data_IF_082805482265
#
_entry.id   IF_082805482265
#
_cell.length_a   1.000
_cell.length_b   1.000
_cell.length_c   1.000
_cell.angle_alpha   90.00
_cell.angle_beta   90.00
_cell.angle_gamma   90.00
#
_symmetry.space_group_name_H-M   'P 1'
#
loop_
_entity.id
_entity.type
_entity.pdbx_description
1 polymer ?
#
# COMPACT_ATOMS: atom_id res chain seq x y z
N UNK A 1 41.61 18.22 -61.63
CA UNK A 1 41.59 19.78 -62.05
C UNK A 1 40.03 19.80 -62.12
N UNK A 2 39.78 20.80 -61.17
CA UNK A 2 39.15 21.96 -60.76
C UNK A 2 37.60 22.54 -61.08
N UNK A 3 37.10 22.46 -59.88
CA UNK A 3 36.63 23.13 -59.35
C UNK A 3 35.33 24.17 -60.47
N UNK A 4 34.29 23.73 -60.04
CA UNK A 4 33.15 24.39 -58.99
C UNK A 4 32.83 25.83 -59.24
N UNK A 5 31.24 25.54 -59.56
CA UNK A 5 30.30 27.32 -59.49
C UNK A 5 29.52 26.98 -58.90
N UNK A 6 28.92 27.85 -58.18
CA UNK A 6 27.62 27.80 -57.17
C UNK A 6 26.09 28.20 -57.97
N UNK A 7 24.83 27.53 -57.62
CA UNK A 7 23.70 28.04 -57.50
C UNK A 7 23.35 29.39 -58.56
N UNK A 8 22.02 29.52 -58.87
CA UNK A 8 20.52 29.87 -57.66
C UNK A 8 18.99 29.43 -57.72
N UNK A 9 18.22 29.54 -57.19
CA UNK A 9 17.15 29.72 -57.42
C UNK A 9 15.87 29.03 -57.46
N UNK A 10 14.99 28.84 -56.48
CA UNK A 10 13.31 28.61 -56.55
C UNK A 10 12.77 28.79 -57.09
N UNK A 11 11.66 28.75 -58.23
CA UNK A 11 10.02 28.75 -57.47
C UNK A 11 9.39 28.20 -57.30
N UNK A 12 8.42 27.88 -56.30
CA UNK A 12 6.96 27.88 -56.22
C UNK A 12 6.06 26.69 -57.15
N UNK A 13 5.48 25.74 -56.32
CA UNK A 13 3.87 25.42 -56.75
C UNK A 13 3.24 24.88 -55.19
N UNK A 14 1.60 25.67 -55.70
CA UNK A 14 0.46 24.93 -54.54
C UNK A 14 0.01 23.81 -55.32
N UNK A 15 0.21 23.13 -54.59
CA UNK A 15 -0.76 21.70 -54.46
C UNK A 15 -1.51 21.64 -53.06
N UNK A 16 -2.80 21.74 -52.97
CA UNK A 16 -3.59 21.29 -51.51
C UNK A 16 -3.34 19.55 -51.51
N UNK A 17 -3.23 18.83 -50.74
CA UNK A 17 -3.01 17.91 -50.07
C UNK A 17 -4.29 18.31 -48.74
N UNK A 18 -5.32 17.78 -48.71
CA UNK A 18 -6.42 17.67 -47.10
C UNK A 18 -5.51 16.67 -46.65
N UNK A 19 -4.89 16.92 -45.62
CA UNK A 19 -4.44 15.65 -44.34
C UNK A 19 -5.64 15.92 -43.48
N UNK A 20 -6.40 14.82 -43.65
CA UNK A 20 -7.29 14.34 -42.38
C UNK A 20 -6.87 13.85 -41.32
N UNK A 21 -7.19 14.61 -40.18
CA UNK A 21 -7.17 14.58 -38.83
C UNK A 21 -6.58 13.33 -38.27
N UNK A 22 -5.38 13.07 -37.58
CA UNK A 22 -5.15 11.83 -37.22
C UNK A 22 -6.10 12.18 -35.65
N UNK A 23 -6.92 11.53 -35.78
CA UNK A 23 -7.68 10.64 -34.18
C UNK A 23 -6.70 10.09 -33.47
N UNK A 24 -6.22 11.51 -32.20
CA UNK A 24 -5.58 11.22 -31.16
C UNK A 24 -6.29 9.78 -30.87
N UNK A 25 -6.07 8.45 -30.84
CA UNK A 25 -6.43 7.65 -30.16
C UNK A 25 -6.01 8.06 -28.80
N UNK A 26 -6.71 8.40 -27.71
CA UNK A 26 -6.69 8.51 -26.08
C UNK A 26 -6.51 7.04 -25.71
N UNK A 27 -5.91 6.19 -25.64
CA UNK A 27 -5.55 5.22 -24.93
C UNK A 27 -6.11 5.41 -23.79
N UNK A 28 -7.71 4.73 -23.66
CA UNK A 28 -7.61 5.02 -22.25
C UNK A 28 -6.82 4.41 -21.48
N UNK A 29 -6.34 4.81 -20.29
CA UNK A 29 -5.02 3.56 -19.38
C UNK A 29 -6.31 3.02 -18.60
N UNK A 30 -5.98 1.35 -18.82
CA UNK A 30 -6.80 0.54 -18.31
C UNK A 30 -6.69 0.42 -16.75
N UNK A 31 -7.30 0.70 -15.94
CA UNK A 31 -7.69 0.64 -14.57
C UNK A 31 -7.84 -0.75 -13.59
N UNK A 32 -7.12 -1.06 -13.34
CA UNK A 32 -7.74 -2.64 -12.55
C UNK A 32 -8.72 -2.62 -11.40
N UNK A 33 -9.46 -3.37 -10.86
CA UNK A 33 -10.09 -3.51 -9.99
C UNK A 33 -9.85 -3.28 -8.57
N UNK A 34 -8.24 -2.68 -8.69
CA UNK A 34 -7.68 -2.22 -7.59
C UNK A 34 -7.20 -0.64 -7.34
N UNK A 35 -7.52 0.13 -8.72
CA UNK A 35 -7.19 0.94 -9.04
C UNK A 35 -5.87 1.31 -9.89
N UNK A 36 -4.76 0.43 -10.08
CA UNK A 36 -3.91 0.35 -10.50
C UNK A 36 -3.87 0.51 -12.05
N UNK A 37 -2.98 1.55 -12.70
CA UNK A 37 -2.89 1.70 -14.29
C UNK A 37 -1.68 0.82 -14.68
N UNK A 38 -0.82 0.14 -13.86
CA UNK A 38 0.43 -0.70 -14.20
C UNK A 38 1.08 -0.70 -12.95
N UNK A 39 2.25 -0.92 -13.20
CA UNK A 39 3.46 -1.60 -12.23
C UNK A 39 3.35 -2.58 -12.17
N UNK A 40 4.11 -2.93 -10.46
CA UNK A 40 3.99 -5.00 -10.18
C UNK A 40 3.19 -4.65 -9.47
N UNK A 41 2.40 -4.17 -9.10
CA UNK A 41 0.83 -3.85 -7.98
C UNK A 41 -0.10 -4.64 -9.55
N UNK A 42 0.00 -4.18 -10.40
CA UNK A 42 -1.13 -4.67 -11.38
C UNK A 42 -1.45 -5.63 -12.04
N UNK A 43 -2.64 -6.13 -11.31
CA UNK A 43 -3.29 -7.17 -11.99
C UNK A 43 -4.40 -7.57 -13.16
N UNK A 44 -3.82 -8.07 -14.19
CA UNK A 44 -4.65 -8.42 -15.72
C UNK A 44 -6.05 -8.56 -15.10
N UNK A 45 -7.15 -7.97 -15.74
CA UNK A 45 -8.25 -7.97 -15.70
C UNK A 45 -9.15 -9.77 -15.95
N UNK A 46 -8.27 -10.27 -16.46
CA UNK A 46 -9.12 -11.75 -17.15
C UNK A 46 -8.71 -12.89 -15.99
N UNK A 47 -8.24 -12.37 -15.08
CA UNK A 47 -7.81 -13.36 -13.84
C UNK A 47 -8.91 -13.64 -13.09
N UNK A 48 -10.32 -12.99 -12.43
CA UNK A 48 -10.90 -13.03 -12.15
C UNK A 48 -11.73 -14.17 -11.72
N UNK A 49 -11.43 -15.10 -11.49
CA UNK A 49 -11.98 -16.66 -11.09
C UNK A 49 -12.99 -16.78 -10.20
N UNK A 50 -13.59 -15.49 -9.62
CA UNK A 50 -14.82 -15.51 -8.82
C UNK A 50 -15.76 -14.86 -9.03
N UNK A 51 -17.11 -15.55 -9.68
CA UNK A 51 -18.42 -15.37 -10.17
C UNK A 51 -18.88 -13.65 -8.86
N UNK A 52 -19.64 -13.10 -9.64
CA UNK A 52 -20.50 -11.90 -8.89
C UNK A 52 -20.94 -12.60 -7.82
N UNK A 53 -22.03 -13.17 -8.12
CA UNK A 53 -22.83 -13.88 -7.34
C UNK A 53 -22.00 -14.89 -5.80
N UNK A 54 -20.76 -15.54 -6.17
CA UNK A 54 -19.72 -15.64 -5.33
C UNK A 54 -19.52 -14.87 -3.84
N UNK A 55 -19.28 -13.40 -4.76
CA UNK A 55 -18.84 -12.35 -4.01
C UNK A 55 -20.03 -11.78 -3.22
N UNK A 56 -21.14 -11.23 -3.60
CA UNK A 56 -22.54 -10.67 -2.94
C UNK A 56 -22.60 -11.77 -1.74
N UNK A 57 -22.97 -13.32 -2.09
CA UNK A 57 -22.97 -14.65 -1.14
C UNK A 57 -22.14 -14.18 0.15
N UNK A 58 -20.64 -14.01 -0.37
CA UNK A 58 -19.64 -13.40 0.85
C UNK A 58 -19.68 -12.46 1.69
N UNK A 59 -20.51 -10.98 1.05
CA UNK A 59 -21.07 -9.90 1.41
C UNK A 59 -21.87 -10.14 2.35
N UNK A 60 -22.96 -10.68 2.28
CA UNK A 60 -24.34 -10.87 3.14
C UNK A 60 -23.47 -11.54 4.08
N UNK A 61 -22.60 -12.80 4.50
CA UNK A 61 -21.92 -13.56 5.31
C UNK A 61 -21.07 -12.26 6.11
N UNK A 62 -20.77 -11.37 6.05
CA UNK A 62 -19.69 -10.99 6.65
C UNK A 62 -20.56 -9.26 7.18
N UNK A 63 -21.66 -9.08 6.53
CA UNK A 63 -22.19 -7.57 6.79
C UNK A 63 -23.27 -8.13 8.33
N UNK A 64 -23.81 -9.61 7.97
CA UNK A 64 -24.61 -10.57 9.31
C UNK A 64 -23.15 -10.17 10.66
N UNK A 65 -22.28 -10.51 10.30
CA UNK A 65 -20.84 -10.71 11.54
C UNK A 65 -20.29 -9.43 11.98
N UNK A 66 -20.52 -8.55 11.23
CA UNK A 66 -19.95 -6.85 11.54
C UNK A 66 -21.08 -6.24 12.32
N UNK A 67 -22.72 -6.37 11.81
CA UNK A 67 -23.61 -6.28 12.70
C UNK A 67 -23.48 -6.29 14.01
N UNK A 68 -23.12 -7.43 14.36
CA UNK A 68 -23.19 -8.18 15.52
C UNK A 68 -21.99 -8.71 16.06
N UNK A 69 -21.27 -7.68 15.69
CA UNK A 69 -19.63 -7.96 16.28
C UNK A 69 -18.87 -8.75 17.41
N UNK A 70 -19.70 -7.91 18.43
CA UNK A 70 -18.97 -8.58 19.90
C UNK A 70 -19.72 -10.09 19.86
N UNK A 71 -20.74 -10.24 19.50
CA UNK A 71 -21.47 -11.75 20.02
C UNK A 71 -20.43 -12.49 18.84
N UNK A 72 -20.13 -12.31 17.86
CA UNK A 72 -19.39 -13.41 17.04
C UNK A 72 -18.33 -13.42 17.60
N UNK A 73 -17.18 -12.10 17.56
CA UNK A 73 -16.06 -12.54 18.29
C UNK A 73 -15.65 -13.34 19.98
N UNK A 74 -16.99 -12.91 20.79
CA UNK A 74 -17.17 -14.14 21.52
C UNK A 74 -17.41 -15.34 21.47
N UNK A 75 -18.37 -15.40 20.98
CA UNK A 75 -19.25 -16.90 20.59
C UNK A 75 -18.66 -17.57 19.00
N UNK A 76 -18.27 -17.22 18.43
CA UNK A 76 -17.98 -17.71 17.12
C UNK A 76 -16.47 -17.10 16.82
N UNK A 77 -15.32 -16.82 17.27
CA UNK A 77 -13.95 -16.78 16.91
C UNK A 77 -13.70 -17.26 15.70
N UNK A 78 -13.40 -18.47 15.98
CA UNK A 78 -12.49 -19.39 15.07
C UNK A 78 -13.47 -19.48 13.59
N UNK A 79 -14.87 -19.40 13.38
CA UNK A 79 -15.07 -19.29 12.57
C UNK A 79 -15.44 -17.79 11.68
N UNK A 80 -15.09 -16.77 12.73
CA UNK A 80 -14.68 -15.62 11.99
C UNK A 80 -12.96 -15.52 11.53
N UNK A 81 -11.96 -16.19 12.59
CA UNK A 81 -10.69 -16.47 11.76
C UNK A 81 -10.73 -17.15 10.20
N UNK A 82 -11.41 -17.49 10.46
CA UNK A 82 -11.62 -18.75 9.20
C UNK A 82 -11.72 -18.22 7.88
N UNK A 83 -13.55 -17.10 8.26
CA UNK A 83 -13.23 -16.12 7.01
C UNK A 83 -12.30 -15.20 6.56
N UNK A 84 -11.54 -14.84 7.72
CA UNK A 84 -10.55 -13.89 7.28
C UNK A 84 -9.51 -14.56 6.66
N UNK A 85 -8.97 -15.98 6.69
CA UNK A 85 -8.03 -16.70 5.88
C UNK A 85 -8.71 -17.18 4.54
N UNK A 86 -9.92 -17.22 4.39
CA UNK A 86 -10.41 -16.79 2.92
C UNK A 86 -11.04 -15.74 2.28
N UNK A 87 -10.41 -14.46 2.91
CA UNK A 87 -10.74 -13.13 2.22
C UNK A 87 -11.69 -12.81 2.89
N UNK A 88 -11.57 -11.40 3.32
CA UNK A 88 -12.34 -10.31 3.45
C UNK A 88 -13.17 -9.50 2.06
N UNK A 89 -14.20 -9.72 1.60
CA UNK A 89 -14.36 -9.05 0.71
C UNK A 89 -14.21 -7.27 0.38
N UNK A 90 -13.43 -6.57 -0.60
CA UNK A 90 -12.99 -5.86 -1.11
C UNK A 90 -13.84 -3.98 -0.39
N UNK A 91 -15.41 -4.03 -0.61
CA UNK A 91 -16.32 -3.35 -0.03
C UNK A 91 -16.47 -3.46 1.31
N UNK A 92 -15.97 -4.35 1.50
CA UNK A 92 -16.18 -4.58 3.11
C UNK A 92 -15.33 -4.52 4.11
N UNK A 93 -14.03 -4.44 3.76
CA UNK A 93 -12.83 -4.40 3.86
C UNK A 93 -12.52 -3.20 4.58
N UNK A 94 -12.72 -2.10 4.65
CA UNK A 94 -12.23 -1.05 5.85
C UNK A 94 -13.48 -1.02 7.16
N UNK A 95 -14.61 -1.13 7.15
CA UNK A 95 -15.11 -1.55 8.32
C UNK A 95 -14.71 -2.50 9.21
N UNK A 96 -14.43 -3.95 7.96
CA UNK A 96 -13.84 -4.96 8.63
C UNK A 96 -12.49 -5.16 9.63
N UNK A 97 -11.47 -4.40 8.99
CA UNK A 97 -10.27 -3.95 9.53
C UNK A 97 -9.96 -3.07 10.24
N UNK A 98 -10.99 -2.03 10.62
CA UNK A 98 -11.21 -0.71 11.65
C UNK A 98 -11.60 -2.38 13.28
N UNK A 99 -12.72 -2.87 13.04
CA UNK A 99 -13.34 -3.85 13.86
C UNK A 99 -12.39 -5.27 14.06
N UNK A 100 -11.88 -5.26 13.47
CA UNK A 100 -10.33 -6.86 13.50
C UNK A 100 -9.27 -5.95 14.03
N UNK A 101 -8.98 -5.28 13.99
CA UNK A 101 -7.89 -3.94 14.37
C UNK A 101 -8.21 -3.28 15.68
N UNK A 102 -9.39 -3.29 16.13
CA UNK A 102 -9.94 -2.78 17.42
C UNK A 102 -9.65 -0.80 17.17
N UNK A 103 -9.44 -0.66 16.25
CA UNK A 103 -9.49 0.82 15.93
C UNK A 103 -10.18 1.76 16.02
N UNK A 104 -11.33 1.49 15.37
CA UNK A 104 -12.41 2.02 15.72
C UNK A 104 -12.67 2.24 17.20
N UNK A 105 -12.53 1.34 18.20
CA UNK A 105 -12.53 1.49 19.85
C UNK A 105 -11.45 3.18 20.01
N UNK A 106 -10.18 3.12 19.60
CA UNK A 106 -9.66 3.52 19.57
C UNK A 106 -9.94 5.64 19.27
N UNK A 107 -10.48 5.14 17.90
CA UNK A 107 -11.10 6.79 17.81
C UNK A 107 -12.16 7.12 18.92
N UNK A 108 -12.90 6.17 18.86
CA UNK A 108 -13.91 6.58 19.82
C UNK A 108 -13.87 7.36 21.16
N UNK A 109 -12.61 6.83 21.66
CA UNK A 109 -11.70 7.47 22.84
C UNK A 109 -11.30 8.57 22.57
N UNK A 110 -10.69 8.50 21.68
CA UNK A 110 -9.94 9.90 21.05
C UNK A 110 -10.37 10.83 20.37
N UNK A 111 -11.62 10.95 20.14
CA UNK A 111 -12.14 12.23 19.09
C UNK A 111 -12.06 13.33 19.16
N UNK A 112 -11.59 13.34 17.62
CA UNK A 112 -10.70 15.30 17.71
C UNK A 112 -8.97 15.03 17.90
N UNK A 113 -9.09 13.84 18.35
CA UNK A 113 -6.93 13.70 18.06
C UNK A 113 -6.60 13.88 16.82
N UNK A 114 -6.96 13.31 15.94
CA UNK A 114 -6.05 13.33 14.57
C UNK A 114 -5.70 14.63 13.99
N UNK A 115 -7.49 15.37 14.13
CA UNK A 115 -7.03 17.20 14.08
C UNK A 115 -5.92 17.49 14.64
N UNK A 116 -6.09 17.31 16.21
CA UNK A 116 -5.29 18.04 17.17
C UNK A 116 -3.39 17.98 16.83
N UNK A 117 -3.38 16.63 16.39
CA UNK A 117 -2.09 16.01 15.54
C UNK A 117 -1.42 16.95 14.77
N UNK A 118 -2.41 17.02 13.35
CA UNK A 118 -2.39 17.71 12.27
C UNK A 118 -1.75 19.19 13.01
N UNK A 119 -2.73 19.77 13.69
CA UNK A 119 -2.22 21.26 14.18
C UNK A 119 -0.68 21.07 14.50
N UNK A 120 -0.33 20.28 15.76
CA UNK A 120 1.09 20.15 16.34
C UNK A 120 2.08 19.78 15.65
N UNK A 121 3.18 20.42 16.60
CA UNK A 121 4.21 20.67 15.89
C UNK A 121 4.67 19.11 15.62
N UNK A 122 5.54 18.63 14.41
CA UNK A 122 6.16 17.41 14.12
C UNK A 122 8.06 17.58 14.92
N UNK A 123 8.07 16.57 15.19
CA UNK A 123 9.84 16.74 14.86
C UNK A 123 10.69 17.08 13.72
N UNK A 124 12.24 17.19 14.27
CA UNK A 124 12.78 18.32 13.16
C UNK A 124 13.12 17.04 12.19
N UNK A 125 13.27 17.43 10.44
CA UNK A 125 12.89 16.81 9.36
C UNK A 125 11.92 15.82 8.83
N UNK A 126 11.27 15.72 9.73
CA UNK A 126 9.45 15.01 9.35
C UNK A 126 8.84 15.45 8.21
N UNK A 127 8.65 16.76 8.08
CA UNK A 127 7.93 17.07 6.65
C UNK A 127 8.62 16.84 5.42
N UNK A 128 10.25 17.20 5.24
CA UNK A 128 11.04 16.87 4.10
C UNK A 128 11.06 15.36 3.97
N UNK A 129 11.38 14.26 4.79
CA UNK A 129 11.53 13.14 4.97
C UNK A 129 9.98 12.32 4.30
N UNK A 130 8.72 12.98 4.87
CA UNK A 130 7.76 12.47 4.00
C UNK A 130 7.32 12.84 2.48
N UNK A 131 7.57 14.17 2.11
CA UNK A 131 7.61 14.60 0.95
C UNK A 131 8.00 14.01 0.16
N UNK A 132 9.38 13.45 0.28
CA UNK A 132 10.42 12.42 -0.31
C UNK A 132 10.06 10.92 -0.77
N UNK A 133 9.19 10.67 0.50
CA UNK A 133 8.64 9.27 0.18
C UNK A 133 6.76 9.38 -0.22
N UNK A 134 5.76 10.51 -0.35
CA UNK A 134 4.96 10.49 -0.97
C UNK A 134 4.68 9.88 -2.42
N UNK A 135 5.86 10.58 -3.43
CA UNK A 135 5.61 10.25 -4.46
C UNK A 135 5.86 9.08 -5.07
N UNK A 136 6.77 8.47 -4.58
CA UNK A 136 6.92 7.09 -5.07
C UNK A 136 6.06 5.93 -4.19
N UNK A 137 5.56 6.28 -3.70
CA UNK A 137 4.25 5.28 -2.56
C UNK A 137 3.20 5.27 -4.09
N UNK A 138 3.22 3.66 -4.40
CA UNK A 138 1.92 3.27 -5.75
C UNK A 138 1.76 4.58 -6.60
N UNK A 139 2.68 4.65 -7.30
CA UNK A 139 2.69 6.22 -8.43
C UNK A 139 1.79 5.68 -9.52
N UNK A 140 1.27 4.36 -9.81
CA UNK A 140 0.20 3.85 -10.86
C UNK A 140 -1.00 4.10 -10.32
N UNK A 141 -1.58 3.81 -8.78
CA UNK A 141 -2.74 4.01 -8.64
C UNK A 141 -3.50 5.20 -8.72
N UNK A 142 -4.75 5.08 -9.04
CA UNK A 142 -5.31 6.66 -9.03
C UNK A 142 -5.57 7.66 -8.05
N UNK A 143 -5.44 6.62 -7.08
CA UNK A 143 -5.15 7.75 -5.31
C UNK A 143 -4.35 8.64 -5.49
N UNK A 144 -2.94 8.24 -6.05
CA UNK A 144 -1.84 8.76 -5.74
C UNK A 144 -1.06 8.91 -7.44
N UNK A 145 -1.80 8.72 -8.12
CA UNK A 145 -0.76 8.81 -9.27
C UNK A 145 -0.42 10.69 -9.74
N UNK A 146 -1.56 11.71 -9.05
CA UNK A 146 -1.99 13.13 -9.07
C UNK A 146 -0.73 13.65 -8.00
N UNK A 147 0.86 14.47 -8.60
CA UNK A 147 1.29 14.77 -7.33
C UNK A 147 0.68 16.06 -7.01
N UNK A 148 0.54 16.11 -5.63
CA UNK A 148 0.38 17.28 -5.01
C UNK A 148 -1.31 16.84 -4.91
N UNK A 149 -2.68 15.77 -5.18
CA UNK A 149 -3.50 15.27 -5.65
C UNK A 149 -3.96 15.14 -4.11
N UNK A 150 -5.66 14.93 -3.91
CA UNK A 150 -5.94 14.78 -2.81
C UNK A 150 -5.27 13.37 -2.08
N UNK A 151 -5.54 12.29 -2.54
CA UNK A 151 -4.68 11.00 -2.35
C UNK A 151 -3.39 11.16 -1.30
N UNK A 152 -2.46 12.47 -1.83
CA UNK A 152 -0.97 11.79 -1.69
C UNK A 152 -0.97 13.46 -0.38
N UNK A 153 -2.14 14.39 -0.39
CA UNK A 153 -2.43 15.17 0.77
C UNK A 153 -2.95 14.19 2.00
N UNK A 154 -3.65 13.67 1.61
CA UNK A 154 -4.61 12.55 2.64
C UNK A 154 -3.50 11.58 3.21
N UNK A 155 -2.28 11.04 2.37
CA UNK A 155 -1.29 10.17 2.81
C UNK A 155 -0.28 10.80 3.88
N UNK A 156 0.31 12.34 3.23
CA UNK A 156 0.81 13.03 3.99
C UNK A 156 0.04 13.35 5.44
N UNK A 157 -1.13 13.66 5.51
CA UNK A 157 -2.08 14.01 6.69
C UNK A 157 -1.71 12.82 7.76
N UNK A 158 -1.77 11.34 7.43
CA UNK A 158 -1.81 10.19 7.75
C UNK A 158 -0.31 9.92 8.52
N UNK A 159 0.57 10.45 7.88
CA UNK A 159 2.25 10.10 7.95
C UNK A 159 2.46 11.04 9.05
N UNK A 160 2.42 12.67 8.63
CA UNK A 160 2.33 13.44 9.66
C UNK A 160 1.92 13.12 10.82
N UNK A 161 0.31 13.00 11.09
CA UNK A 161 -0.20 12.87 12.56
C UNK A 161 0.31 11.69 13.26
N UNK A 162 0.44 10.33 12.59
CA UNK A 162 1.61 9.27 13.52
C UNK A 162 3.03 9.84 13.61
N UNK A 163 3.70 10.62 12.97
CA UNK A 163 5.09 10.85 13.75
C UNK A 163 4.84 12.11 14.69
N UNK A 164 3.77 12.70 14.64
CA UNK A 164 3.70 13.59 15.80
C UNK A 164 2.93 12.75 17.53
N UNK A 165 2.37 11.79 16.73
CA UNK A 165 1.29 10.84 18.05
C UNK A 165 2.29 10.12 18.65
N UNK A 166 3.73 9.51 17.75
CA UNK A 166 4.42 8.63 18.46
C UNK A 166 6.18 9.12 18.21
N UNK A 167 6.24 10.21 18.68
CA UNK A 167 7.90 10.88 18.80
C UNK A 167 8.69 10.65 19.06
N UNK A 168 8.79 8.94 19.41
CA UNK A 168 9.96 7.94 19.74
C UNK A 168 10.40 7.60 18.53
N UNK A 169 9.51 6.94 18.00
CA UNK A 169 9.80 6.67 16.55
C UNK A 169 10.01 7.36 15.28
N UNK A 170 9.15 8.48 15.55
CA UNK A 170 9.05 9.23 14.32
C UNK A 170 8.23 9.06 13.54
N UNK A 171 8.44 9.48 12.09
CA UNK A 171 9.04 8.86 10.66
C UNK A 171 9.18 8.05 10.42
N UNK A 172 9.36 6.92 10.08
CA UNK A 172 9.83 5.74 9.34
C UNK A 172 9.59 5.55 7.99
N UNK A 173 10.18 5.58 7.09
CA UNK A 173 9.67 5.21 5.90
C UNK A 173 9.17 4.50 5.27
N UNK A 174 9.01 3.53 6.27
CA UNK A 174 8.32 2.03 6.27
C UNK A 174 6.81 2.07 6.34
N UNK A 175 6.46 3.43 7.14
CA UNK A 175 5.13 3.92 7.55
C UNK A 175 4.46 3.77 6.42
N UNK A 176 4.49 4.55 4.90
CA UNK A 176 4.41 5.29 3.75
C UNK A 176 3.79 4.35 3.00
N UNK A 177 3.93 3.36 2.42
CA UNK A 177 3.58 2.11 2.05
C UNK A 177 2.28 1.44 3.04
N UNK A 178 2.55 1.32 4.00
CA UNK A 178 0.93 0.73 4.90
C UNK A 178 -0.01 1.62 4.93
N UNK A 179 0.32 2.94 5.01
CA UNK A 179 -0.46 4.18 5.48
C UNK A 179 -1.33 4.17 4.29
N UNK A 180 -0.54 3.98 2.89
CA UNK A 180 -1.06 4.26 1.67
C UNK A 180 -2.24 2.38 1.19
N UNK A 181 -2.07 1.83 1.76
CA UNK A 181 -2.78 0.74 1.60
C UNK A 181 -4.18 0.67 2.53
N UNK A 182 -3.82 1.17 3.50
CA UNK A 182 -5.24 1.70 4.55
C UNK A 182 -5.93 2.60 3.89
N UNK A 183 -5.38 4.13 3.45
CA UNK A 183 -5.58 4.91 2.51
C UNK A 183 -6.72 4.70 1.38
N UNK A 184 -6.32 3.36 0.88
CA UNK A 184 -6.93 2.73 -0.62
C UNK A 184 -8.50 2.27 -0.15
N UNK A 185 -8.92 1.63 1.40
CA UNK A 185 -9.60 0.85 1.53
C UNK A 185 -10.16 1.85 3.09
N UNK A 186 -10.06 3.03 3.29
CA UNK A 186 -11.11 4.15 4.55
C UNK A 186 -10.41 5.39 4.34
N UNK A 187 -10.88 6.78 4.70
CA UNK A 187 -11.31 7.78 5.17
C UNK A 187 -9.74 7.80 6.16
N UNK A 188 -9.36 8.86 5.71
CA UNK A 188 -7.52 9.45 6.22
C UNK A 188 -7.56 9.16 8.67
N UNK A 189 -8.72 10.00 8.91
CA UNK A 189 -8.82 9.12 10.38
C UNK A 189 -8.58 8.27 10.80
N UNK A 190 -9.23 7.18 9.84
CA UNK A 190 -9.72 5.65 10.24
C UNK A 190 -8.49 4.68 9.73
N UNK A 191 -7.56 5.30 8.39
CA UNK A 191 -6.72 4.60 8.21
C UNK A 191 -5.25 4.91 8.84
N UNK A 192 -5.51 6.55 9.81
CA UNK A 192 -4.48 6.68 10.72
C UNK A 192 -4.42 5.69 12.15
N UNK A 193 -6.02 5.72 12.64
CA UNK A 193 -6.22 4.79 13.23
C UNK A 193 -5.99 3.33 13.66
N UNK A 194 -6.54 2.38 12.47
CA UNK A 194 -5.93 1.36 12.03
C UNK A 194 -4.42 1.19 11.92
N UNK A 195 -3.52 2.57 11.46
CA UNK A 195 -2.07 2.14 11.42
C UNK A 195 -1.69 2.86 12.94
N UNK A 196 -2.31 3.12 13.79
CA UNK A 196 -1.58 2.86 15.17
C UNK A 196 -2.37 2.01 15.41
N UNK A 197 -3.02 1.32 15.52
CA UNK A 197 -4.01 -0.12 16.26
C UNK A 197 -2.77 -1.44 15.66
N UNK A 198 -2.24 -1.18 14.58
CA UNK A 198 -1.46 -2.03 14.14
C UNK A 198 0.27 -2.06 14.66
N UNK A 199 0.05 -0.71 14.52
CA UNK A 199 1.82 -0.46 15.38
C UNK A 199 2.45 -0.85 17.01
N UNK A 200 1.11 -0.35 17.66
CA UNK A 200 1.19 -0.44 19.27
C UNK A 200 1.00 -1.62 19.67
N UNK A 201 -0.42 -2.79 18.85
CA UNK A 201 -0.37 -4.05 19.04
C UNK A 201 -0.35 -5.31 18.65
N UNK A 202 0.11 -4.37 17.40
CA UNK A 202 -0.08 -6.55 16.33
C UNK A 202 2.23 -6.04 16.27
N UNK A 203 2.21 -5.09 16.30
CA UNK A 203 4.10 -5.22 15.61
C UNK A 203 4.64 -4.25 16.48
N UNK A 204 4.38 -4.31 17.88
CA UNK A 204 5.27 -3.27 18.42
C UNK A 204 7.00 -3.36 18.36
N UNK A 205 7.69 -2.07 18.21
CA UNK A 205 9.09 -2.08 18.34
C UNK A 205 9.82 -2.41 17.24
N UNK A 206 8.56 -2.69 15.62
CA UNK A 206 8.98 -3.27 14.52
C UNK A 206 10.00 -1.56 13.81
N UNK A 207 9.71 -0.55 14.27
CA UNK A 207 10.14 0.84 13.91
C UNK A 207 11.08 1.46 14.75
N UNK A 208 11.60 0.84 15.97
CA UNK A 208 12.20 1.20 16.88
C UNK A 208 13.58 1.34 16.09
N UNK A 209 14.59 2.26 17.20
CA UNK A 209 15.77 2.24 16.35
C UNK A 209 17.06 1.04 16.85
N UNK A 210 17.69 0.43 15.76
CA UNK A 210 18.39 -0.71 15.69
C UNK A 210 17.51 -2.16 15.37
N UNK A 211 15.99 -1.76 15.12
CA UNK A 211 14.99 -3.15 14.19
C UNK A 211 15.28 -4.59 15.63
N UNK A 212 15.44 -4.27 16.71
CA UNK A 212 15.84 -5.23 17.33
C UNK A 212 14.62 -6.54 17.09
N UNK A 213 13.77 -5.93 16.84
CA UNK A 213 12.45 -7.12 16.71
C UNK A 213 12.51 -7.56 15.42
N UNK A 214 12.52 -6.95 14.27
CA UNK A 214 12.83 -7.41 13.23
C UNK A 214 14.06 -8.30 12.96
N UNK A 215 15.23 -8.08 14.05
CA UNK A 215 15.99 -9.31 13.60
C UNK A 215 15.67 -10.32 14.13
N UNK A 216 14.95 -10.61 15.29
CA UNK A 216 14.52 -11.62 15.95
C UNK A 216 13.59 -12.17 15.50
N UNK A 217 12.40 -11.59 14.54
CA UNK A 217 11.67 -12.21 13.43
C UNK A 217 12.34 -12.43 12.32
N UNK A 218 13.62 -12.26 12.11
CA UNK A 218 14.79 -12.55 10.69
C UNK A 218 14.90 -13.82 10.90
N UNK A 219 15.65 -13.93 12.63
CA UNK A 219 15.92 -15.39 13.11
C UNK A 219 15.41 -16.75 13.00
N UNK A 220 14.36 -16.22 13.47
CA UNK A 220 13.21 -16.90 13.33
C UNK A 220 12.42 -17.40 11.54
N UNK A 221 12.55 -16.74 10.68
CA UNK A 221 12.05 -16.72 9.41
C UNK A 221 13.63 -17.63 9.10
N UNK A 222 14.72 -17.34 9.58
CA UNK A 222 16.15 -18.32 9.23
C UNK A 222 16.06 -19.77 9.79
N UNK A 223 15.64 -19.57 10.96
CA UNK A 223 15.65 -21.09 11.61
C UNK A 223 13.85 -22.22 11.14
N UNK A 224 13.05 -21.32 10.11
CA UNK A 224 11.75 -21.92 9.51
C UNK A 224 12.52 -22.37 8.54
N UNK A 225 13.15 -21.39 7.42
CA UNK A 225 13.74 -21.96 6.57
C UNK A 225 14.95 -23.31 6.41
N UNK A 226 15.25 -23.17 7.68
CA UNK A 226 16.24 -24.50 7.89
C UNK A 226 15.52 -25.90 8.05
N UNK A 227 14.28 -25.59 8.65
CA UNK A 227 13.16 -26.70 9.10
C UNK A 227 12.71 -27.19 7.52
N UNK A 228 12.27 -26.27 6.77
CA UNK A 228 11.41 -26.55 5.35
C UNK A 228 12.04 -26.66 4.45
N UNK A 229 13.32 -26.41 4.03
CA UNK A 229 14.51 -25.78 2.87
C UNK A 229 15.72 -25.98 3.36
N UNK A 230 16.14 -27.15 4.14
CA UNK A 230 17.53 -27.23 4.42
C UNK A 230 18.49 -26.31 3.07
N UNK A 231 18.31 -27.25 1.89
CA UNK A 231 18.97 -26.80 0.76
C UNK A 231 19.37 -25.33 0.68
N UNK A 232 18.52 -24.64 0.59
CA UNK A 232 18.12 -23.46 0.44
C UNK A 232 18.82 -22.64 1.19
N UNK A 233 18.92 -22.90 2.76
CA UNK A 233 19.29 -22.62 3.98
C UNK A 233 21.16 -22.69 3.97
N UNK A 234 21.54 -23.75 3.57
CA UNK A 234 22.65 -23.95 3.63
C UNK A 234 23.18 -23.28 2.10
N UNK A 235 22.47 -23.16 1.13
CA UNK A 235 22.87 -21.78 -0.19
C UNK A 235 23.16 -20.50 0.32
N UNK A 236 22.29 -19.85 1.28
CA UNK A 236 22.15 -18.74 2.08
C UNK A 236 23.48 -18.39 2.85
N UNK A 237 23.51 -19.66 3.71
CA UNK A 237 24.47 -19.15 4.74
C UNK A 237 26.28 -19.38 4.31
N UNK A 238 26.42 -20.13 2.84
CA UNK A 238 27.34 -20.18 2.48
C UNK A 238 27.83 -19.12 1.43
N UNK A 239 26.71 -18.34 1.15
CA UNK A 239 27.05 -16.81 0.49
C UNK A 239 26.53 -15.83 1.39
N UNK A 240 26.80 -15.99 2.86
CA UNK A 240 26.61 -14.70 3.56
C UNK A 240 25.40 -13.70 3.52
N UNK A 241 24.45 -14.62 3.04
CA UNK A 241 22.90 -13.67 3.00
C UNK A 241 22.06 -13.48 4.08
N UNK A 242 22.63 -12.50 4.77
CA UNK A 242 21.48 -12.94 5.98
C UNK A 242 19.94 -12.49 6.13
N UNK A 243 18.95 -12.88 6.57
CA UNK A 243 18.12 -12.53 7.23
C UNK A 243 17.72 -10.89 6.92
N UNK A 244 18.41 -10.12 7.88
CA UNK A 244 18.31 -8.69 7.06
C UNK A 244 18.29 -7.98 5.86
N UNK A 245 18.59 -8.56 4.77
CA UNK A 245 19.08 -8.21 3.37
C UNK A 245 17.25 -8.24 2.82
N UNK A 246 16.92 -9.23 3.46
CA UNK A 246 15.24 -9.47 2.37
C UNK A 246 14.09 -9.61 3.47
N UNK A 247 14.50 -9.77 5.23
CA UNK A 247 13.31 -9.63 5.90
C UNK A 247 13.21 -8.35 5.94
N UNK A 248 14.05 -6.82 6.28
CA UNK A 248 13.90 -5.57 6.77
C UNK A 248 12.74 -5.01 5.68
N UNK A 249 12.98 -5.12 4.44
CA UNK A 249 11.55 -4.50 3.62
C UNK A 249 9.65 -5.37 3.69
N UNK A 250 10.43 -6.85 3.69
CA UNK A 250 9.00 -7.30 3.85
C UNK A 250 8.71 -7.11 5.15
N UNK A 251 9.18 -7.28 6.16
CA UNK A 251 8.28 -7.28 8.01
C UNK A 251 7.73 -5.49 8.05
N UNK A 252 8.83 -4.67 7.58
CA UNK A 252 8.83 -3.85 8.28
C UNK A 252 7.59 -3.14 7.24
N UNK A 253 7.45 -3.02 6.17
CA UNK A 253 6.37 -2.75 4.90
C UNK A 253 5.30 -4.04 5.06
N UNK A 254 5.32 -4.47 6.15
CA UNK A 254 3.93 -5.84 6.07
C UNK A 254 3.90 -6.29 4.39
N UNK A 255 4.72 -6.53 3.71
CA UNK A 255 5.10 -7.32 2.54
C UNK A 255 4.00 -6.36 1.55
N UNK A 256 3.47 -4.67 1.73
CA UNK A 256 3.01 -4.14 0.77
C UNK A 256 3.88 -3.66 -0.82
N UNK A 257 4.99 -3.73 -0.42
CA UNK A 257 6.29 -3.78 -1.70
C UNK A 257 6.14 -4.71 -2.46
N UNK A 258 6.73 -5.60 -1.75
CA UNK A 258 6.82 -7.06 -2.12
C UNK A 258 6.08 -8.15 -3.34
N UNK A 259 5.11 -8.37 -2.30
CA UNK A 259 3.90 -9.42 -2.62
C UNK A 259 3.01 -8.75 -3.81
N UNK A 260 2.67 -9.94 -4.95
CA UNK A 260 1.22 -9.22 -5.61
C UNK A 260 0.12 -8.88 -4.33
N UNK A 261 -0.44 -7.61 -5.33
CA UNK A 261 -1.48 -7.16 -4.41
C UNK A 261 -2.61 -7.78 -3.65
N UNK A 262 -3.19 -8.71 -4.46
CA UNK A 262 -4.04 -9.34 -4.25
C UNK A 262 -3.76 -10.75 -2.99
N UNK A 263 -2.49 -10.71 -3.07
CA UNK A 263 -1.87 -11.23 -1.81
C UNK A 263 -1.73 -10.48 -0.48
N UNK A 264 -0.93 -8.95 -1.08
CA UNK A 264 -1.29 -8.27 0.33
C UNK A 264 -2.13 -7.91 1.07
N UNK A 265 -3.33 -7.69 0.52
CA UNK A 265 -4.66 -7.32 1.39
C UNK A 265 -5.28 -8.77 1.30
N UNK A 266 -4.52 -10.03 1.93
CA UNK A 266 -4.92 -10.99 2.38
C UNK A 266 -4.28 -11.57 3.63
N UNK A 267 -3.24 -10.73 3.92
CA UNK A 267 -1.95 -10.85 5.03
C UNK A 267 -3.19 -10.31 6.44
#
# INVERSE_FOLDING_TARGET
MEESTENPTDPVDNGNHVETGSSSSRSTVEIDKYGFTGGSQYTNPEFEEISVIKIRQREVKWLTMLDNWDLWMAKKFQKVKRRCRKGIPSSLRGRAWQLLSGSNLLQKQQVGKYMELLQSQAGTNTVEDIEKDLHRQFPFHEMFAQRGGTGQQDLYNILYAYAVYNPKDGYCQAHAPIAAVLLMHMPAEEAFWCMVAMFDFYIPGYFSPGLEVVQVDGSVMQGLLRAVCPIIHKHMEKHNVSPMLYCTEWFMCIFSRTLPWPSVLRL
#
